data_IF_316173036574
#
_entry.id   IF_316173036574
#
_cell.length_a   1.000
_cell.length_b   1.000
_cell.length_c   1.000
_cell.angle_alpha   90.00
_cell.angle_beta   90.00
_cell.angle_gamma   90.00
#
_symmetry.space_group_name_H-M   'P 1'
#
loop_
_entity.id
_entity.type
_entity.pdbx_description
1 polymer ?
#
# COMPACT_ATOMS: atom_id res chain seq x y z
N UNK A 1 -13.97 -84.33 -20.26
CA UNK A 1 -12.48 -84.75 -21.08
C UNK A 1 -11.78 -84.35 -21.92
N UNK A 2 -10.48 -83.70 -21.67
CA UNK A 2 -9.51 -83.22 -20.69
C UNK A 2 -8.71 -81.86 -20.97
N UNK A 3 -8.60 -81.32 -20.07
CA UNK A 3 -9.21 -80.83 -18.61
C UNK A 3 -8.86 -79.48 -18.09
N UNK A 4 -9.74 -79.03 -17.24
CA UNK A 4 -9.93 -77.38 -17.16
C UNK A 4 -8.59 -77.94 -15.68
N UNK A 5 -7.69 -77.91 -15.55
CA UNK A 5 -6.89 -78.23 -14.40
C UNK A 5 -5.49 -77.92 -14.93
N UNK A 6 -4.74 -76.96 -14.13
CA UNK A 6 -3.16 -76.08 -13.91
C UNK A 6 -3.67 -74.63 -14.56
N UNK A 7 -3.97 -73.74 -14.42
CA UNK A 7 -2.60 -72.75 -13.87
C UNK A 7 -3.87 -71.70 -13.04
N UNK A 8 -4.29 -72.14 -11.36
CA UNK A 8 -4.67 -71.05 -10.72
C UNK A 8 -3.30 -70.71 -10.18
N UNK A 9 -3.01 -68.82 -10.30
CA UNK A 9 -2.39 -68.33 -9.02
C UNK A 9 -1.81 -67.31 -9.67
N UNK A 10 -2.54 -66.05 -9.61
CA UNK A 10 -2.20 -64.74 -9.59
C UNK A 10 -2.87 -64.09 -8.94
N UNK A 11 -3.94 -63.65 -7.88
CA UNK A 11 -4.84 -62.94 -7.23
C UNK A 11 -4.61 -61.31 -7.60
N UNK A 12 -2.90 -60.72 -7.84
CA UNK A 12 -2.63 -59.72 -8.08
C UNK A 12 -2.87 -59.36 -9.05
N UNK A 13 -3.15 -60.20 -10.30
CA UNK A 13 -3.49 -58.96 -11.88
C UNK A 13 -4.25 -59.51 -11.71
N UNK A 14 -5.88 -59.52 -11.08
CA UNK A 14 -7.03 -59.30 -10.97
C UNK A 14 -7.44 -58.18 -10.37
N UNK A 15 -6.67 -58.09 -8.87
CA UNK A 15 -6.53 -56.68 -8.30
C UNK A 15 -6.22 -55.76 -9.25
N UNK A 16 -5.02 -55.72 -9.97
CA UNK A 16 -4.50 -54.26 -10.97
C UNK A 16 -5.38 -54.32 -11.84
N UNK A 17 -6.38 -55.51 -12.42
CA UNK A 17 -7.30 -54.73 -13.35
C UNK A 17 -8.27 -53.90 -12.94
N UNK A 18 -9.27 -54.61 -11.90
CA UNK A 18 -9.79 -54.08 -11.30
C UNK A 18 -9.43 -52.36 -10.90
N UNK A 19 -8.48 -52.41 -9.98
CA UNK A 19 -7.91 -50.77 -9.57
C UNK A 19 -7.86 -49.84 -10.83
N UNK A 20 -7.49 -50.57 -12.17
CA UNK A 20 -7.17 -49.64 -13.10
C UNK A 20 -8.63 -49.34 -14.11
N UNK A 21 -9.55 -50.25 -13.64
CA UNK A 21 -11.07 -49.82 -14.55
C UNK A 21 -11.78 -48.93 -13.58
N UNK A 22 -11.69 -49.43 -12.39
CA UNK A 22 -12.48 -48.29 -11.09
C UNK A 22 -12.03 -46.78 -10.80
N UNK A 23 -10.89 -46.72 -11.39
CA UNK A 23 -10.02 -45.34 -11.34
C UNK A 23 -10.63 -44.60 -12.63
N UNK A 24 -10.54 -45.67 -13.91
CA UNK A 24 -10.75 -44.86 -15.33
C UNK A 24 -12.48 -44.20 -14.99
N UNK A 25 -13.67 -45.46 -14.43
CA UNK A 25 -14.48 -44.98 -14.46
C UNK A 25 -14.71 -43.96 -13.72
N UNK A 26 -13.56 -43.66 -12.25
CA UNK A 26 -14.33 -42.36 -11.42
C UNK A 26 -13.76 -41.19 -11.82
N UNK A 27 -12.92 -41.66 -13.07
CA UNK A 27 -12.14 -40.02 -13.41
C UNK A 27 -13.78 -39.54 -14.14
N UNK A 28 -14.29 -40.68 -14.90
CA UNK A 28 -15.36 -40.08 -15.90
C UNK A 28 -16.55 -39.64 -15.21
N UNK A 29 -17.28 -40.31 -14.32
CA UNK A 29 -17.95 -39.80 -13.12
C UNK A 29 -17.79 -38.62 -12.64
N UNK A 30 -16.81 -38.12 -12.51
CA UNK A 30 -16.27 -36.38 -11.65
C UNK A 30 -16.16 -36.00 -13.10
N UNK A 31 -15.43 -36.07 -14.43
CA UNK A 31 -15.70 -35.46 -15.69
C UNK A 31 -17.06 -34.96 -16.17
N UNK A 32 -18.29 -35.41 -15.98
CA UNK A 32 -19.45 -36.01 -16.21
C UNK A 32 -20.44 -35.32 -15.41
N UNK A 33 -20.55 -34.88 -14.71
CA UNK A 33 -21.18 -34.35 -13.54
C UNK A 33 -21.14 -32.99 -12.87
N UNK A 34 -20.42 -32.49 -14.04
CA UNK A 34 -20.05 -30.91 -14.31
C UNK A 34 -20.22 -30.02 -15.26
N UNK A 35 -21.53 -30.44 -15.88
CA UNK A 35 -22.59 -29.82 -16.86
C UNK A 35 -24.03 -29.68 -16.51
N UNK A 36 -24.63 -28.44 -16.85
CA UNK A 36 -26.50 -28.68 -16.84
C UNK A 36 -26.83 -28.69 -15.55
N UNK A 37 -27.18 -27.29 -15.06
CA UNK A 37 -28.65 -27.21 -14.13
C UNK A 37 -28.21 -25.92 -13.87
N UNK A 38 -29.35 -25.06 -14.51
CA UNK A 38 -29.38 -23.53 -14.75
C UNK A 38 -30.89 -23.75 -13.70
N UNK A 39 -30.86 -22.36 -13.42
CA UNK A 39 -31.91 -21.61 -12.57
C UNK A 39 -32.14 -21.77 -10.67
N UNK A 40 -32.00 -20.86 -10.34
CA UNK A 40 -33.20 -20.86 -8.81
C UNK A 40 -32.03 -20.84 -7.87
N UNK A 41 -30.93 -20.45 -7.62
CA UNK A 41 -30.69 -19.71 -5.93
C UNK A 41 -30.58 -18.16 -5.48
N UNK A 42 -31.05 -17.72 -4.72
CA UNK A 42 -31.22 -16.02 -4.95
C UNK A 42 -30.03 -15.69 -4.10
N UNK A 43 -29.90 -14.42 -4.91
CA UNK A 43 -29.21 -13.39 -4.08
C UNK A 43 -28.14 -13.14 -3.32
N UNK A 44 -27.17 -12.58 -3.40
CA UNK A 44 -26.28 -11.45 -2.28
C UNK A 44 -24.82 -11.74 -1.99
N UNK A 45 -24.32 -12.95 -2.27
CA UNK A 45 -22.91 -13.20 -1.98
C UNK A 45 -21.64 -13.28 -3.16
N UNK A 46 -21.65 -13.31 -4.16
CA UNK A 46 -20.65 -13.03 -5.18
C UNK A 46 -20.89 -12.38 -6.65
N UNK A 47 -19.85 -10.75 -6.06
CA UNK A 47 -19.28 -9.61 -6.66
C UNK A 47 -18.07 -9.17 -6.22
N UNK A 48 -17.34 -9.81 -5.32
CA UNK A 48 -16.03 -9.37 -4.41
C UNK A 48 -14.91 -9.46 -5.46
N UNK A 49 -14.62 -10.49 -6.64
CA UNK A 49 -14.03 -10.85 -6.98
C UNK A 49 -13.47 -10.08 -8.28
N UNK A 50 -14.36 -9.23 -8.87
CA UNK A 50 -14.11 -8.72 -10.35
C UNK A 50 -12.54 -7.60 -9.80
N UNK A 51 -11.19 -7.46 -10.32
CA UNK A 51 -10.85 -5.98 -10.15
C UNK A 51 -11.47 -4.92 -10.38
N UNK A 52 -11.28 -3.92 -9.16
CA UNK A 52 -11.77 -2.90 -9.28
C UNK A 52 -11.40 -1.79 -10.68
N UNK A 53 -10.36 -2.49 -11.71
CA UNK A 53 -9.57 -1.85 -12.28
C UNK A 53 -9.92 -2.54 -13.94
N UNK A 54 -9.75 -2.33 -14.77
CA UNK A 54 -10.11 -2.82 -15.98
C UNK A 54 -8.54 -2.57 -16.55
N UNK A 55 -7.96 -3.71 -17.31
CA UNK A 55 -6.32 -3.40 -17.55
C UNK A 55 -6.17 -2.05 -18.58
N UNK A 56 -5.56 -1.36 -18.37
CA UNK A 56 -5.02 -0.47 -18.81
C UNK A 56 -5.22 1.18 -18.65
N UNK A 57 -6.75 1.28 -17.93
CA UNK A 57 -7.49 2.65 -17.59
C UNK A 57 -7.39 2.78 -16.37
N UNK A 58 -5.94 3.58 -16.28
CA UNK A 58 -5.98 4.09 -15.13
C UNK A 58 -5.95 5.81 -15.51
N UNK A 59 -6.57 6.53 -14.40
CA UNK A 59 -6.63 8.22 -14.79
C UNK A 59 -5.24 8.46 -13.38
N UNK A 60 -5.02 9.77 -13.41
CA UNK A 60 -3.86 10.58 -12.02
C UNK A 60 -4.46 10.11 -10.63
N UNK A 61 -6.13 10.70 -11.05
CA UNK A 61 -7.19 10.23 -9.71
C UNK A 61 -7.31 9.18 -9.42
N UNK A 62 -7.22 7.67 -9.82
CA UNK A 62 -6.53 6.43 -9.22
C UNK A 62 -5.41 6.29 -8.67
N UNK A 63 -4.83 7.13 -8.60
CA UNK A 63 -2.94 6.78 -7.60
C UNK A 63 -3.29 7.58 -6.03
N UNK A 64 -2.86 6.98 -5.20
CA UNK A 64 -3.30 7.44 -4.09
C UNK A 64 -2.75 8.09 -3.94
N UNK A 65 -3.50 9.36 -3.02
CA UNK A 65 -2.71 10.96 -2.19
C UNK A 65 -3.50 10.99 -0.93
N UNK A 66 -2.74 11.40 -0.28
CA UNK A 66 -3.68 11.76 1.80
C UNK A 66 -5.09 12.52 1.63
N UNK A 67 -5.28 13.00 0.71
CA UNK A 67 -6.41 14.09 0.26
C UNK A 67 -7.66 12.93 -0.34
N UNK A 68 -7.79 11.61 -0.55
CA UNK A 68 -8.41 11.12 -0.97
C UNK A 68 -9.14 10.38 0.18
N UNK A 69 -8.01 10.07 1.34
CA UNK A 69 -8.64 9.88 2.59
C UNK A 69 -10.05 10.65 3.30
N UNK A 70 -9.71 12.25 2.94
CA UNK A 70 -10.73 12.97 3.14
C UNK A 70 -11.72 12.96 2.04
N UNK A 71 -11.82 12.92 0.54
CA UNK A 71 -12.61 13.08 -0.45
C UNK A 71 -13.52 11.52 0.02
N UNK A 72 -13.22 10.56 0.45
CA UNK A 72 -13.98 9.25 0.56
C UNK A 72 -15.07 9.35 1.84
N UNK A 73 -14.59 10.36 2.82
CA UNK A 73 -15.07 10.73 4.14
C UNK A 73 -16.43 11.16 4.40
N UNK A 74 -17.30 10.54 4.62
CA UNK A 74 -18.93 11.04 5.26
C UNK A 74 -18.46 12.48 5.58
N UNK A 75 -17.51 12.68 6.37
CA UNK A 75 -17.27 14.21 7.47
C UNK A 75 -16.08 14.38 7.82
N UNK A 76 -15.46 15.17 7.85
CA UNK A 76 -14.60 15.53 8.04
C UNK A 76 -13.76 16.87 9.06
N UNK A 77 -13.20 16.63 10.08
CA UNK A 77 -12.74 17.26 10.80
C UNK A 77 -10.88 18.36 10.88
N UNK A 78 -11.16 19.34 9.95
CA UNK A 78 -9.80 20.14 9.73
C UNK A 78 -9.20 20.66 10.85
N UNK A 79 -7.47 20.73 10.57
CA UNK A 79 -6.37 21.81 11.09
C UNK A 79 -6.27 22.05 9.78
N UNK A 80 -5.47 21.63 9.02
CA UNK A 80 -4.88 22.08 7.54
C UNK A 80 -5.89 22.21 6.65
N UNK A 81 -4.94 23.04 5.74
CA UNK A 81 -5.49 23.53 3.93
C UNK A 81 -5.79 22.22 3.25
N UNK A 82 -7.06 22.92 2.33
CA UNK A 82 -7.50 21.68 0.92
C UNK A 82 -6.86 22.16 -0.21
N UNK A 83 -6.57 21.48 -1.06
CA UNK A 83 -5.93 22.59 -2.60
C UNK A 83 -7.51 22.96 -3.16
N UNK A 84 -7.72 23.87 -3.80
CA UNK A 84 -8.57 25.01 -3.94
C UNK A 84 -9.89 23.67 -5.05
N UNK A 85 -9.60 23.07 -5.88
CA UNK A 85 -10.14 22.29 -6.40
C UNK A 85 -11.01 21.16 -5.65
N UNK A 86 -10.42 20.93 -4.70
CA UNK A 86 -12.09 20.15 -3.64
C UNK A 86 -12.56 21.32 -2.65
N UNK A 87 -12.58 22.50 -2.46
CA UNK A 87 -13.23 23.52 -1.41
C UNK A 87 -14.62 22.90 -1.71
N UNK A 88 -15.03 23.01 -2.95
CA UNK A 88 -16.61 22.86 -3.03
C UNK A 88 -17.27 21.80 -2.71
N UNK A 89 -16.42 20.53 -2.26
CA UNK A 89 -17.09 19.37 -2.58
C UNK A 89 -17.13 18.90 -0.91
N UNK A 90 -16.13 19.75 -0.35
CA UNK A 90 -14.75 19.40 1.41
C UNK A 90 -16.32 20.24 2.30
N UNK A 91 -16.07 21.31 1.76
CA UNK A 91 -16.90 22.17 2.93
C UNK A 91 -18.40 21.86 2.90
N UNK A 92 -18.93 20.55 2.39
CA UNK A 92 -19.94 20.01 2.73
C UNK A 92 -19.84 19.01 3.91
N UNK A 93 -18.66 18.83 3.71
CA UNK A 93 -18.65 17.68 4.42
C UNK A 93 -18.30 18.22 5.96
N UNK A 94 -17.99 19.46 6.10
CA UNK A 94 -16.93 19.97 7.40
C UNK A 94 -17.58 19.82 8.81
N UNK A 95 -17.42 18.95 9.55
CA UNK A 95 -17.85 18.79 10.75
C UNK A 95 -16.96 19.69 12.17
N UNK A 96 -17.19 20.34 12.99
CA UNK A 96 -16.70 21.20 14.01
C UNK A 96 -17.57 20.69 15.46
N UNK A 97 -16.49 21.16 16.41
CA UNK A 97 -17.41 21.43 17.67
C UNK A 97 -18.61 21.81 18.01
N UNK A 98 -18.91 23.09 17.22
CA UNK A 98 -20.14 23.93 16.82
C UNK A 98 -21.34 22.91 15.95
N UNK A 99 -21.10 21.88 15.17
CA UNK A 99 -22.13 21.46 14.12
C UNK A 99 -23.09 20.44 15.55
N UNK A 100 -24.34 20.18 15.05
CA UNK A 100 -25.10 19.25 15.36
C UNK A 100 -25.04 18.09 15.03
N UNK A 101 -23.63 17.10 15.43
CA UNK A 101 -23.40 15.92 14.76
C UNK A 101 -24.13 15.00 15.47
N UNK A 102 -24.95 15.30 16.21
CA UNK A 102 -26.40 14.34 16.75
C UNK A 102 -27.05 14.14 16.20
N UNK A 103 -27.61 15.20 14.80
CA UNK A 103 -28.35 15.02 13.70
C UNK A 103 -27.97 14.77 12.27
N UNK A 104 -26.24 14.77 12.12
CA UNK A 104 -25.42 14.83 11.35
C UNK A 104 -24.98 13.10 10.58
N UNK A 105 -23.71 13.42 11.84
CA UNK A 105 -23.29 11.68 12.03
C UNK A 105 -24.41 10.54 12.49
N UNK A 106 -25.31 10.17 11.62
CA UNK A 106 -26.50 9.66 12.30
C UNK A 106 -26.33 8.36 11.63
N UNK A 107 -25.84 7.99 10.41
CA UNK A 107 -25.56 6.96 9.61
C UNK A 107 -25.31 5.75 10.55
N UNK A 108 -25.12 4.83 10.80
CA UNK A 108 -23.75 3.52 11.10
C UNK A 108 -23.23 3.02 10.25
N UNK A 109 -22.06 3.33 10.41
CA UNK A 109 -21.01 3.05 9.64
C UNK A 109 -20.43 4.18 8.89
N UNK A 110 -20.78 5.66 9.43
CA UNK A 110 -20.35 6.52 8.71
C UNK A 110 -18.88 6.63 8.93
N UNK A 111 -18.26 7.00 7.98
CA UNK A 111 -16.69 7.30 7.78
C UNK A 111 -16.25 9.05 8.00
N UNK A 112 -15.64 9.26 9.37
CA UNK A 112 -14.95 10.82 9.61
C UNK A 112 -13.47 10.52 9.56
N UNK A 113 -12.82 11.46 8.79
CA UNK A 113 -11.97 12.04 8.66
C UNK A 113 -10.84 12.80 10.00
N UNK A 114 -10.16 12.53 10.62
CA UNK A 114 -9.87 14.28 11.36
C UNK A 114 -8.46 14.04 11.63
N UNK A 115 -8.01 15.27 10.67
CA UNK A 115 -6.32 16.21 11.14
C UNK A 115 -5.74 15.38 12.18
N UNK A 116 -4.64 15.03 12.25
CA UNK A 116 -3.89 14.59 13.32
C UNK A 116 -3.88 15.04 14.63
N UNK A 117 -3.38 16.10 14.50
CA UNK A 117 -3.70 17.01 15.35
C UNK A 117 -4.79 17.74 16.15
N UNK A 118 -6.39 17.11 15.70
CA UNK A 118 -7.49 17.48 16.47
C UNK A 118 -7.94 16.05 16.97
N UNK A 119 -7.18 14.97 16.91
CA UNK A 119 -7.51 13.32 17.02
C UNK A 119 -7.85 13.94 18.77
N UNK A 120 -7.17 14.29 19.64
CA UNK A 120 -7.64 14.48 21.10
C UNK A 120 -8.98 15.29 21.54
N UNK A 121 -9.12 16.58 20.64
CA UNK A 121 -10.17 17.61 20.79
C UNK A 121 -11.50 16.62 20.06
N UNK A 122 -10.96 15.65 18.95
CA UNK A 122 -12.29 14.92 18.45
C UNK A 122 -12.85 13.74 19.85
N UNK A 123 -12.11 13.00 20.05
CA UNK A 123 -11.95 12.14 21.63
C UNK A 123 -13.06 12.74 22.28
N UNK A 124 -12.78 14.13 22.52
CA UNK A 124 -13.56 15.08 23.69
C UNK A 124 -14.71 15.72 23.39
N UNK A 125 -14.69 16.35 22.53
CA UNK A 125 -15.57 17.24 22.21
C UNK A 125 -16.58 17.01 20.76
N UNK A 126 -16.24 16.01 20.13
CA UNK A 126 -17.15 15.53 18.85
C UNK A 126 -17.64 14.06 19.53
N UNK A 127 -16.60 12.86 19.42
CA UNK A 127 -17.07 11.63 19.78
C UNK A 127 -17.53 10.89 21.28
N UNK A 128 -17.90 11.76 21.74
CA UNK A 128 -19.32 11.68 22.76
C UNK A 128 -20.82 11.90 22.18
N UNK A 129 -20.75 12.64 21.59
CA UNK A 129 -21.83 13.38 20.81
C UNK A 129 -22.62 12.43 19.73
N UNK A 130 -21.27 11.80 18.73
CA UNK A 130 -21.47 11.19 17.70
C UNK A 130 -22.91 9.42 18.72
N UNK A 131 -23.66 9.53 17.76
CA UNK A 131 -24.78 8.05 18.30
C UNK A 131 -24.60 7.00 17.46
N UNK A 132 -24.35 6.62 16.29
CA UNK A 132 -23.26 5.57 15.65
C UNK A 132 -22.46 5.16 15.45
N UNK A 133 -21.87 3.49 15.20
CA UNK A 133 -20.43 3.27 15.21
C UNK A 133 -20.21 4.04 13.93
N UNK A 134 -18.65 3.99 13.60
CA UNK A 134 -18.04 4.97 12.71
C UNK A 134 -16.55 4.44 12.13
N UNK A 135 -16.44 4.31 11.11
CA UNK A 135 -14.65 4.00 10.94
C UNK A 135 -14.08 5.21 10.97
N UNK A 136 -13.17 4.88 11.99
CA UNK A 136 -12.00 6.41 12.07
C UNK A 136 -10.82 6.57 11.44
N UNK A 137 -10.49 7.76 10.47
CA UNK A 137 -9.41 7.92 9.40
C UNK A 137 -8.88 9.34 10.41
N UNK A 138 -7.37 8.95 10.62
CA UNK A 138 -6.50 10.49 11.42
C UNK A 138 -5.20 10.39 10.67
N UNK A 139 -5.21 11.34 10.36
CA UNK A 139 -3.95 11.93 9.17
C UNK A 139 -3.46 13.14 9.31
N UNK A 140 -2.86 13.54 8.07
CA UNK A 140 -2.09 15.36 7.32
C UNK A 140 -1.52 15.48 8.52
N UNK A 141 -0.78 16.11 7.61
CA UNK A 141 0.73 16.65 7.88
C UNK A 141 1.54 15.68 8.10
N UNK A 142 2.99 15.90 8.97
CA UNK A 142 4.11 14.51 9.34
C UNK A 142 4.14 14.45 10.52
N UNK A 143 2.68 14.47 11.84
CA UNK A 143 2.90 14.14 12.74
C UNK A 143 2.97 12.81 13.21
N UNK A 144 3.47 12.02 13.97
CA UNK A 144 3.12 10.24 14.11
C UNK A 144 1.97 10.14 15.17
N UNK A 145 0.89 9.14 14.36
CA UNK A 145 -0.08 8.95 14.98
C UNK A 145 0.20 7.37 15.45
N UNK A 146 -0.68 7.30 16.67
CA UNK A 146 -1.34 8.35 17.72
C UNK A 146 -0.53 8.85 18.56
N UNK A 147 0.83 8.32 18.71
CA UNK A 147 2.27 8.55 19.98
C UNK A 147 2.33 10.22 19.91
N UNK A 148 2.25 10.98 18.71
CA UNK A 148 2.41 12.96 19.20
C UNK A 148 0.94 13.34 19.89
N UNK A 149 0.07 12.84 19.87
CA UNK A 149 -1.53 13.21 19.91
C UNK A 149 -2.05 12.55 21.24
N UNK A 150 -1.86 11.41 21.29
CA UNK A 150 -2.41 10.62 22.23
C UNK A 150 -1.31 9.51 23.23
N UNK A 151 -1.41 9.43 24.49
CA UNK A 151 -0.84 8.48 25.24
C UNK A 151 -1.04 7.36 25.02
N UNK A 152 -0.57 6.19 25.64
CA UNK A 152 -1.25 4.92 25.78
C UNK A 152 -2.33 4.43 26.17
N UNK A 153 -2.88 5.21 27.34
CA UNK A 153 -4.31 5.16 27.56
C UNK A 153 -5.06 5.40 26.88
N UNK A 154 -5.26 6.40 26.36
CA UNK A 154 -6.14 7.57 25.68
C UNK A 154 -6.02 6.86 24.69
N UNK A 155 -5.09 6.09 23.83
CA UNK A 155 -5.05 5.36 22.57
C UNK A 155 -5.88 3.86 23.03
N UNK A 156 -5.78 3.56 23.84
CA UNK A 156 -6.92 2.37 24.33
C UNK A 156 -8.23 2.74 24.38
N UNK A 157 -8.51 3.68 24.85
CA UNK A 157 -9.49 4.33 25.21
C UNK A 157 -10.22 4.73 24.08
N UNK A 158 -9.69 5.09 23.31
CA UNK A 158 -9.82 5.85 21.49
C UNK A 158 -10.41 4.46 21.24
N UNK A 159 -9.18 3.60 20.96
CA UNK A 159 -9.01 1.82 20.11
C UNK A 159 -10.94 1.35 20.46
N UNK A 160 -10.36 1.09 21.95
CA UNK A 160 -11.53 -0.02 22.57
C UNK A 160 -13.09 0.56 22.73
N UNK A 161 -13.27 2.41 22.08
CA UNK A 161 -14.63 2.45 22.22
C UNK A 161 -15.91 1.96 21.14
N UNK A 162 -16.66 1.68 21.33
CA UNK A 162 -17.51 0.49 21.27
C UNK A 162 -18.38 1.70 19.89
N UNK A 163 -18.18 3.06 19.86
CA UNK A 163 -18.63 3.64 18.64
C UNK A 163 -17.53 3.78 17.69
N UNK A 164 -16.31 3.50 17.92
CA UNK A 164 -14.88 3.29 16.64
C UNK A 164 -15.38 1.53 16.03
N UNK A 165 -15.59 1.29 15.14
CA UNK A 165 -15.70 -0.26 14.14
C UNK A 165 -13.78 -0.10 13.75
N UNK A 166 -13.18 0.41 13.06
CA UNK A 166 -11.83 0.45 13.10
C UNK A 166 -11.24 1.98 13.13
N UNK A 167 -10.24 1.63 13.02
CA UNK A 167 -9.49 3.03 12.97
C UNK A 167 -8.03 3.38 12.55
N UNK A 168 -8.17 4.21 11.35
CA UNK A 168 -6.89 3.82 10.18
C UNK A 168 -5.86 5.08 10.26
N UNK A 169 -4.68 5.06 10.24
CA UNK A 169 -3.93 6.35 10.54
C UNK A 169 -2.85 6.30 9.69
N UNK A 170 -2.04 7.65 9.32
CA UNK A 170 -0.93 8.22 8.47
C UNK A 170 0.09 8.21 9.55
N UNK A 171 1.25 8.10 8.74
CA UNK A 171 2.65 8.20 9.94
C UNK A 171 2.42 7.20 11.30
N UNK A 172 2.29 6.04 10.92
CA UNK A 172 2.05 5.54 12.13
C UNK A 172 3.27 4.80 12.81
N UNK A 173 2.85 5.35 14.37
CA UNK A 173 3.74 4.72 15.24
C UNK A 173 2.76 4.25 16.66
N UNK A 174 2.43 3.19 16.82
CA UNK A 174 1.55 2.93 17.65
C UNK A 174 0.52 1.84 17.88
N UNK A 175 0.47 1.21 16.47
CA UNK A 175 -1.20 0.04 16.10
C UNK A 175 -0.97 -0.84 17.08
N UNK A 176 0.28 -1.48 17.26
CA UNK A 176 0.59 -2.62 17.83
C UNK A 176 -0.03 -2.22 19.41
N UNK A 177 -0.44 -1.07 19.97
CA UNK A 177 -0.94 -0.88 20.82
C UNK A 177 -2.98 -1.95 20.96
N UNK A 178 -3.54 -1.83 19.85
CA UNK A 178 -4.48 -2.43 19.97
C UNK A 178 -5.01 -2.68 17.77
N UNK A 179 -3.96 -3.92 18.20
CA UNK A 179 -4.06 -4.69 16.79
C UNK A 179 -5.42 -4.74 15.91
N UNK A 180 -6.34 -5.52 16.55
CA UNK A 180 -7.58 -5.77 16.68
C UNK A 180 -8.63 -4.54 15.52
N UNK A 181 -7.96 -3.12 15.59
CA UNK A 181 -8.24 -2.13 15.13
C UNK A 181 -8.08 -0.78 14.90
N UNK A 182 -6.29 -0.98 15.00
CA UNK A 182 -5.37 -0.08 14.51
C UNK A 182 -5.10 -0.69 13.45
N UNK A 183 -4.79 0.24 12.34
CA UNK A 183 -3.94 0.40 11.21
C UNK A 183 -3.47 1.43 10.81
N UNK A 184 -2.11 1.03 9.68
CA UNK A 184 -1.64 1.81 8.89
C UNK A 184 -2.70 1.92 7.51
N UNK A 185 -2.73 3.62 7.29
CA UNK A 185 -3.15 3.84 5.95
C UNK A 185 -1.96 4.87 5.62
N UNK A 186 -1.17 4.99 3.93
CA UNK A 186 -0.28 5.65 4.20
C UNK A 186 -0.39 6.89 3.40
N UNK A 187 0.71 7.74 3.07
CA UNK A 187 0.29 8.97 3.05
C UNK A 187 0.06 8.70 1.67
N UNK A 188 0.53 8.43 0.62
CA UNK A 188 0.55 7.86 -1.03
C UNK A 188 1.75 8.81 -1.99
N UNK A 189 0.61 9.80 -2.68
CA UNK A 189 1.64 10.80 -3.42
C UNK A 189 1.28 12.19 -2.42
N UNK A 190 2.04 13.17 -3.35
CA UNK A 190 1.49 14.36 -2.73
C UNK A 190 0.20 14.87 -3.23
N UNK A 191 -0.90 15.58 -2.70
CA UNK A 191 -1.84 16.12 -3.07
C UNK A 191 -1.72 17.86 -3.60
N UNK A 192 0.31 18.32 -3.67
CA UNK A 192 0.32 19.65 -4.34
C UNK A 192 1.69 19.15 -5.40
N UNK A 193 1.48 20.29 -6.12
CA UNK A 193 2.46 20.94 -7.25
C UNK A 193 2.24 19.64 -7.91
N UNK A 194 0.94 18.96 -8.67
CA UNK A 194 1.06 18.07 -9.61
C UNK A 194 1.57 16.76 -9.82
N UNK A 195 2.04 15.97 -8.80
CA UNK A 195 3.00 14.81 -8.78
C UNK A 195 1.96 14.03 -9.33
N UNK A 196 0.68 14.00 -8.79
CA UNK A 196 -0.31 12.31 -9.57
C UNK A 196 0.05 12.60 -11.18
N UNK A 197 -0.54 14.19 -11.79
CA UNK A 197 -0.30 14.79 -12.59
C UNK A 197 1.35 14.17 -13.74
N UNK A 198 2.38 14.22 -12.80
CA UNK A 198 3.76 13.92 -13.46
C UNK A 198 3.94 12.17 -13.80
N UNK A 199 2.89 11.59 -12.73
CA UNK A 199 3.41 10.15 -12.71
C UNK A 199 1.89 9.75 -13.50
N UNK A 200 1.02 10.59 -13.97
CA UNK A 200 -0.19 10.21 -15.31
C UNK A 200 1.30 10.13 -16.55
N UNK A 201 1.72 11.52 -16.60
CA UNK A 201 2.54 11.72 -18.04
C UNK A 201 4.01 10.41 -17.88
N UNK A 202 4.06 10.24 -16.88
CA UNK A 202 5.50 8.90 -16.84
C UNK A 202 4.91 8.02 -17.27
N UNK A 203 3.64 7.57 -17.18
CA UNK A 203 2.75 6.23 -17.19
C UNK A 203 2.37 5.98 -18.91
N UNK A 204 2.20 7.19 -19.40
CA UNK A 204 1.20 7.66 -20.96
C UNK A 204 2.53 7.13 -21.80
N UNK A 205 3.85 8.16 -21.08
CA UNK A 205 4.75 7.86 -22.46
C UNK A 205 5.31 6.66 -21.80
N UNK A 206 4.97 5.63 -21.24
CA UNK A 206 5.81 3.85 -20.78
C UNK A 206 6.38 3.59 -20.16
N UNK A 207 6.51 4.74 -19.07
CA UNK A 207 7.55 4.76 -18.38
C UNK A 207 7.00 4.04 -17.06
N UNK A 208 7.24 3.54 -15.91
CA UNK A 208 6.97 2.91 -14.59
C UNK A 208 5.76 1.72 -14.90
N UNK A 209 5.16 1.03 -13.88
CA UNK A 209 4.08 0.23 -13.85
C UNK A 209 3.59 -0.13 -15.11
N UNK A 210 3.91 -1.42 -15.79
CA UNK A 210 2.91 -2.01 -16.72
C UNK A 210 1.65 -2.32 -16.23
N UNK A 211 0.70 -1.60 -16.67
CA UNK A 211 -0.48 -1.77 -17.03
C UNK A 211 -0.94 -0.96 -15.36
N UNK A 212 -0.10 -0.15 -14.51
CA UNK A 212 -0.53 0.06 -13.45
C UNK A 212 -0.36 -0.82 -12.30
N UNK A 213 -0.11 -2.05 -12.40
CA UNK A 213 -0.07 -2.85 -11.58
C UNK A 213 1.12 -4.30 -11.33
N UNK A 214 2.16 -3.96 -12.66
CA UNK A 214 3.24 -4.94 -12.95
C UNK A 214 4.71 -4.39 -13.08
N UNK A 215 5.98 -4.63 -12.22
CA UNK A 215 6.71 -3.99 -12.60
C UNK A 215 7.65 -4.46 -14.40
N UNK A 216 8.57 -3.79 -15.11
CA UNK A 216 8.97 -4.14 -16.00
C UNK A 216 10.24 -5.29 -15.58
N UNK A 217 10.07 -6.41 -16.58
CA UNK A 217 11.41 -7.64 -16.23
C UNK A 217 12.70 -6.91 -16.44
N UNK A 218 13.49 -6.83 -15.83
CA UNK A 218 14.70 -6.38 -15.67
C UNK A 218 15.65 -7.23 -15.13
N UNK A 219 17.42 -7.30 -15.57
CA UNK A 219 17.88 -8.45 -15.16
C UNK A 219 19.24 -7.12 -14.59
N UNK A 220 19.78 -7.66 -13.28
CA UNK A 220 21.01 -7.09 -12.87
C UNK A 220 21.93 -6.72 -13.41
N UNK A 221 22.35 -7.44 -14.56
CA UNK A 221 23.36 -7.37 -15.46
C UNK A 221 23.37 -6.72 -16.55
N UNK A 222 22.27 -6.03 -16.62
CA UNK A 222 22.07 -4.84 -17.30
C UNK A 222 21.39 -3.34 -16.60
N UNK A 223 21.73 -3.35 -15.47
CA UNK A 223 22.32 -2.30 -14.37
C UNK A 223 22.81 -1.06 -15.19
N UNK A 224 22.24 0.09 -15.52
CA UNK A 224 23.11 1.62 -15.87
C UNK A 224 24.87 1.62 -14.99
N UNK A 225 25.68 2.02 -15.16
CA UNK A 225 26.57 2.48 -13.81
C UNK A 225 26.50 3.16 -12.59
N UNK A 226 25.28 4.05 -13.05
CA UNK A 226 24.35 4.44 -11.79
C UNK A 226 23.11 4.26 -11.71
N UNK A 227 22.72 2.87 -10.99
CA UNK A 227 21.63 2.21 -10.48
C UNK A 227 20.79 2.77 -9.19
N UNK A 228 21.35 3.74 -8.16
CA UNK A 228 20.65 3.96 -7.02
C UNK A 228 20.53 5.43 -6.83
N UNK A 229 19.31 6.71 -6.62
CA UNK A 229 19.17 7.64 -6.64
C UNK A 229 19.21 7.96 -5.50
N UNK A 230 19.73 9.46 -4.64
CA UNK A 230 19.69 9.91 -3.65
C UNK A 230 18.90 11.33 -3.60
N UNK A 231 17.84 11.12 -4.08
CA UNK A 231 16.86 12.49 -4.61
C UNK A 231 16.91 13.95 -3.44
N UNK A 232 17.08 13.57 -2.24
CA UNK A 232 16.16 14.10 -1.00
C UNK A 232 16.55 15.68 -0.78
N UNK A 233 15.64 16.78 -0.51
CA UNK A 233 15.88 18.06 0.23
C UNK A 233 16.02 17.53 1.79
N UNK A 234 17.47 18.12 2.47
CA UNK A 234 18.03 17.50 3.40
C UNK A 234 16.84 18.48 4.97
N UNK A 235 16.70 19.66 4.44
CA UNK A 235 16.01 20.40 5.59
C UNK A 235 15.30 20.29 5.49
N UNK A 236 13.88 19.43 5.29
CA UNK A 236 13.08 18.40 5.95
C UNK A 236 13.15 17.80 7.18
N UNK A 237 13.99 17.01 7.00
CA UNK A 237 14.12 16.27 8.05
C UNK A 237 15.80 16.02 8.64
N UNK A 238 16.71 16.89 8.87
CA UNK A 238 18.45 17.13 8.60
C UNK A 238 18.59 15.60 9.44
N UNK A 239 18.19 15.82 10.46
CA UNK A 239 18.86 14.33 11.46
C UNK A 239 18.56 12.93 10.75
N UNK A 240 17.38 12.53 10.34
CA UNK A 240 17.44 11.08 9.51
C UNK A 240 18.02 11.37 8.02
N UNK A 241 18.02 12.87 7.34
CA UNK A 241 18.39 13.03 5.86
C UNK A 241 19.87 12.83 5.95
N UNK A 242 20.65 13.66 6.73
CA UNK A 242 21.96 13.76 6.32
C UNK A 242 23.24 12.68 6.26
N UNK A 243 22.86 11.57 7.43
CA UNK A 243 23.32 10.38 7.17
C UNK A 243 23.09 9.52 6.60
N UNK A 244 22.18 9.46 5.49
CA UNK A 244 21.71 8.85 4.15
C UNK A 244 22.59 9.33 3.08
N UNK A 245 22.27 10.83 3.13
CA UNK A 245 23.26 11.64 2.28
C UNK A 245 24.91 11.23 2.14
N UNK A 246 25.29 11.51 3.23
CA UNK A 246 26.78 11.04 3.75
C UNK A 246 27.41 9.71 2.86
N UNK A 247 26.21 8.78 3.33
CA UNK A 247 26.54 7.05 2.86
C UNK A 247 26.52 7.61 1.41
N UNK A 248 25.63 7.49 0.78
CA UNK A 248 25.50 7.55 -0.78
C UNK A 248 26.00 8.83 -1.59
N UNK A 249 26.18 9.88 -0.97
CA UNK A 249 27.08 10.45 -1.75
C UNK A 249 27.90 11.91 -1.16
N UNK A 250 28.30 11.47 0.15
CA UNK A 250 29.29 12.47 0.88
C UNK A 250 30.99 11.73 -0.03
N UNK A 251 31.86 12.71 0.06
CA UNK A 251 33.17 12.56 -0.47
C UNK A 251 33.66 11.37 0.48
N UNK A 252 33.56 11.66 1.90
CA UNK A 252 34.17 10.33 2.67
C UNK A 252 33.19 9.33 3.17
N UNK A 253 31.91 9.03 1.99
CA UNK A 253 31.52 7.56 2.14
C UNK A 253 32.34 6.45 2.27
N UNK A 254 31.66 5.19 3.58
CA UNK A 254 32.48 4.39 3.81
C UNK A 254 32.60 3.64 2.82
N UNK A 255 31.41 3.73 1.84
CA UNK A 255 30.73 2.85 1.01
C UNK A 255 31.36 3.68 -0.67
N UNK A 256 32.62 3.36 -1.78
CA UNK A 256 32.93 4.39 -2.12
C UNK A 256 32.05 3.71 -3.43
N UNK A 257 31.69 1.96 -3.84
CA UNK A 257 31.56 1.52 -4.52
C UNK A 257 29.80 2.14 -4.80
N UNK A 258 29.22 2.19 -3.31
CA UNK A 258 27.70 2.38 -3.61
C UNK A 258 27.67 4.23 -4.21
N UNK A 259 28.62 4.82 -3.42
CA UNK A 259 28.65 6.30 -3.76
C UNK A 259 29.33 6.48 -5.35
N UNK A 260 29.47 5.74 -5.98
CA UNK A 260 30.23 5.58 -7.74
C UNK A 260 28.71 4.89 -8.36
N UNK A 261 28.05 3.96 -7.34
CA UNK A 261 26.29 3.49 -8.09
C UNK A 261 25.66 4.55 -8.30
N UNK A 262 25.61 5.86 -6.94
CA UNK A 262 24.63 6.76 -6.61
C UNK A 262 24.36 7.80 -7.94
N UNK A 263 23.18 7.97 -8.23
CA UNK A 263 22.75 9.46 -8.66
C UNK A 263 22.44 10.36 -7.64
N UNK A 264 23.37 11.74 -7.35
CA UNK A 264 22.98 12.42 -6.12
C UNK A 264 22.78 13.96 -6.97
N UNK A 265 21.39 14.22 -7.16
CA UNK A 265 20.69 14.80 -8.23
C UNK A 265 19.59 15.95 -7.31
N UNK A 266 20.74 17.34 -6.37
CA UNK A 266 19.65 17.96 -5.91
C UNK A 266 19.26 19.23 -6.44
N UNK A 267 18.81 18.96 -7.36
CA UNK A 267 17.73 20.58 -8.24
C UNK A 267 16.91 20.92 -7.77
N UNK A 268 16.55 21.74 -7.27
CA UNK A 268 15.22 21.88 -6.36
C UNK A 268 14.36 22.83 -7.33
N UNK A 269 15.01 23.11 -8.35
CA UNK A 269 13.97 24.10 -9.01
C UNK A 269 13.90 23.33 -10.53
N UNK A 270 14.46 21.67 -10.74
CA UNK A 270 14.12 20.76 -11.73
C UNK A 270 11.97 20.60 -11.87
N UNK A 271 11.57 20.86 -12.88
CA UNK A 271 11.03 20.30 -13.31
C UNK A 271 10.30 18.78 -12.41
N UNK A 272 9.32 18.40 -11.75
CA UNK A 272 8.85 16.85 -11.48
C UNK A 272 8.64 15.97 -12.89
N UNK A 273 8.99 16.35 -13.70
CA UNK A 273 8.20 15.28 -14.87
C UNK A 273 10.12 15.08 -15.35
N UNK A 274 10.62 16.05 -15.04
CA UNK A 274 12.01 15.82 -15.38
C UNK A 274 13.06 14.64 -14.43
N UNK A 275 12.59 15.43 -13.15
CA UNK A 275 13.29 14.02 -11.83
C UNK A 275 12.81 12.62 -12.32
N UNK A 276 11.21 12.46 -12.68
CA UNK A 276 10.56 11.45 -13.37
C UNK A 276 11.37 10.44 -14.22
N UNK A 277 10.80 11.15 -15.52
CA UNK A 277 11.80 10.74 -16.69
C UNK A 277 13.33 10.69 -17.04
N UNK A 278 14.57 11.27 -16.48
CA UNK A 278 15.73 11.71 -16.95
C UNK A 278 16.50 10.54 -15.58
N UNK A 279 15.88 10.48 -14.76
CA UNK A 279 16.61 10.14 -13.74
C UNK A 279 15.54 8.81 -12.66
N UNK A 280 14.67 9.27 -12.27
CA UNK A 280 14.01 8.03 -11.74
C UNK A 280 13.34 6.39 -12.52
N UNK A 281 13.23 7.09 -13.90
CA UNK A 281 12.85 5.89 -15.12
C UNK A 281 14.54 4.96 -15.38
N UNK A 282 15.36 5.49 -14.65
CA UNK A 282 16.60 4.97 -14.98
C UNK A 282 17.48 3.94 -14.61
N UNK A 283 16.58 4.31 -12.69
CA UNK A 283 17.68 4.07 -11.64
C UNK A 283 16.87 2.98 -11.54
N UNK A 284 17.04 1.63 -10.42
CA UNK A 284 16.66 0.43 -10.03
C UNK A 284 16.37 0.50 -8.97
N UNK A 285 17.06 1.25 -7.73
CA UNK A 285 16.75 1.95 -6.14
C UNK A 285 16.85 3.08 -6.07
N UNK A 286 16.07 3.85 -5.09
CA UNK A 286 15.70 4.96 -4.85
C UNK A 286 16.06 5.22 -3.14
N UNK A 287 17.24 5.65 -2.43
CA UNK A 287 16.71 6.04 -1.50
C UNK A 287 15.78 6.66 -0.42
N UNK A 288 14.91 6.57 -0.16
CA UNK A 288 14.02 7.47 0.59
C UNK A 288 13.84 7.08 2.16
N UNK A 289 14.67 8.21 2.73
CA UNK A 289 14.64 8.17 4.02
C UNK A 289 13.32 8.93 4.72
N UNK A 290 13.06 9.10 5.87
CA UNK A 290 11.59 9.66 6.25
C UNK A 290 11.81 10.54 5.79
N UNK A 291 10.34 11.28 5.65
CA UNK A 291 9.86 12.82 5.14
C UNK A 291 9.92 13.41 6.53
N UNK A 292 8.86 14.62 6.62
CA UNK A 292 8.81 15.23 7.75
C UNK A 292 8.45 14.27 8.85
N UNK A 293 7.31 13.38 8.76
CA UNK A 293 6.84 12.21 9.46
C UNK A 293 7.66 10.80 9.20
N UNK A 294 6.94 9.79 9.81
CA UNK A 294 8.00 8.72 9.31
C UNK A 294 7.37 8.06 7.65
N UNK A 295 6.30 8.72 7.18
CA UNK A 295 6.56 7.90 5.37
C UNK A 295 6.99 9.42 4.72
N UNK A 296 7.24 8.60 3.58
CA UNK A 296 7.52 9.45 2.16
C UNK A 296 6.72 9.59 1.24
N UNK A 297 6.42 10.58 0.22
CA UNK A 297 5.66 10.43 -0.92
C UNK A 297 6.81 9.86 -1.99
N UNK A 298 7.90 10.02 -1.75
CA UNK A 298 9.00 9.47 -2.16
C UNK A 298 8.81 7.99 -2.27
N UNK A 299 8.82 6.95 -1.03
CA UNK A 299 8.19 6.02 -1.57
C UNK A 299 7.48 5.40 -2.05
N UNK A 300 6.25 5.97 -1.99
CA UNK A 300 5.13 5.81 -3.39
C UNK A 300 5.34 6.11 -4.44
N UNK A 301 5.84 7.19 -5.05
CA UNK A 301 6.80 7.58 -6.64
C UNK A 301 7.21 6.31 -6.99
N UNK A 302 8.16 6.59 -5.93
CA UNK A 302 9.37 5.01 -6.71
C UNK A 302 8.87 4.01 -6.97
N UNK A 303 7.70 3.04 -6.34
CA UNK A 303 6.63 1.97 -6.48
C UNK A 303 5.61 2.60 -7.76
N UNK A 304 5.22 3.74 -7.69
CA UNK A 304 4.81 3.77 -9.51
C UNK A 304 5.78 3.56 -10.23
N UNK A 305 6.81 4.44 -9.97
CA UNK A 305 7.43 4.03 -10.97
C UNK A 305 8.45 2.81 -11.20
N UNK A 306 8.46 1.66 -10.56
CA UNK A 306 8.84 0.32 -10.33
C UNK A 306 9.83 0.49 -10.10
N UNK A 307 10.45 0.97 -9.95
CA UNK A 307 11.64 0.93 -9.01
C UNK A 307 11.54 0.72 -7.51
N UNK A 308 12.96 0.18 -7.10
CA UNK A 308 13.05 -0.43 -5.49
C UNK A 308 13.19 0.55 -4.35
N UNK A 309 12.41 1.25 -3.51
CA UNK A 309 13.03 1.86 -2.64
C UNK A 309 13.64 1.32 -1.41
N UNK A 310 14.70 2.18 -0.94
CA UNK A 310 15.54 1.80 0.28
C UNK A 310 14.68 2.20 1.38
N UNK A 311 14.11 2.34 2.37
CA UNK A 311 13.66 2.94 4.04
C UNK A 311 14.31 2.57 4.67
N UNK A 312 14.17 2.99 5.62
CA UNK A 312 15.02 2.78 7.19
C UNK A 312 13.72 1.65 7.87
N UNK A 313 13.80 0.76 8.68
CA UNK A 313 12.93 -0.07 9.10
C UNK A 313 12.33 0.91 10.31
N UNK A 314 11.43 0.95 10.26
CA UNK A 314 10.14 1.49 11.28
C UNK A 314 8.68 1.11 11.59
N UNK A 315 7.82 1.35 12.49
CA UNK A 315 6.80 0.61 12.88
C UNK A 315 5.80 1.32 11.13
N UNK A 316 6.71 1.31 10.25
CA UNK A 316 5.68 1.44 8.81
C UNK A 316 6.18 -0.26 8.02
N UNK A 317 6.78 -1.08 8.67
CA UNK A 317 7.31 -1.77 7.97
C UNK A 317 6.24 -3.06 7.62
N UNK A 318 5.34 -3.26 7.83
CA UNK A 318 3.96 -3.75 8.17
C UNK A 318 3.45 -3.20 6.95
N UNK A 319 3.57 -2.06 6.74
CA UNK A 319 2.63 -1.15 5.71
C UNK A 319 3.62 -1.65 3.95
N UNK A 320 4.49 -1.44 4.19
CA UNK A 320 5.06 -2.37 3.15
C UNK A 320 5.27 -3.67 2.69
N UNK A 321 4.29 -4.93 3.69
CA UNK A 321 4.21 -5.73 2.86
C UNK A 321 3.56 -5.97 2.01
N UNK A 322 3.90 -7.16 1.03
CA UNK A 322 3.15 -7.14 -0.18
C UNK A 322 4.31 -6.63 -1.47
N UNK A 323 4.58 -5.44 -1.17
CA UNK A 323 5.16 -4.28 -2.25
C UNK A 323 7.13 -4.70 -2.12
N UNK A 324 7.63 -4.12 -3.05
CA UNK A 324 8.87 -4.19 -3.29
C UNK A 324 9.68 -3.24 -2.95
N UNK A 325 9.70 -3.02 -1.39
CA UNK A 325 10.52 -2.21 -0.64
C UNK A 325 11.87 -2.53 -0.19
N UNK A 326 13.16 -2.07 0.08
CA UNK A 326 14.19 -2.77 0.35
C UNK A 326 13.69 -1.87 2.05
N UNK A 327 13.96 -3.10 2.91
CA UNK A 327 13.81 -2.11 4.64
C UNK A 327 15.18 -2.27 5.17
N UNK A 328 15.97 -1.57 5.59
CA UNK A 328 17.44 -1.78 6.41
C UNK A 328 17.53 -1.26 7.48
N UNK A 329 17.74 -1.51 8.54
CA UNK A 329 18.36 -1.22 10.01
C UNK A 329 18.79 0.16 9.79
N UNK A 330 20.30 0.03 9.13
CA UNK A 330 20.74 1.59 9.22
C UNK A 330 21.47 1.43 7.58
N UNK A 331 22.18 2.38 6.89
CA UNK A 331 22.98 2.55 5.74
C UNK A 331 23.69 1.74 5.36
N UNK A 332 24.51 1.26 6.68
CA UNK A 332 25.96 0.78 6.39
C UNK A 332 25.57 -0.87 5.91
N UNK A 333 24.43 -1.20 6.16
CA UNK A 333 23.34 -2.37 5.67
C UNK A 333 23.49 -2.41 3.61
N UNK A 334 23.50 -1.53 3.28
CA UNK A 334 22.86 -1.47 1.78
C UNK A 334 24.64 -1.38 1.22
N UNK A 335 25.19 -2.88 0.55
CA UNK A 335 26.12 -3.05 -0.38
C UNK A 335 25.88 -3.61 -1.78
N UNK A 336 26.82 -3.42 -2.49
CA UNK A 336 26.46 -3.64 -3.73
C UNK A 336 25.42 -4.98 -3.88
N UNK A 337 26.05 -6.43 -3.20
CA UNK A 337 25.72 -7.36 -3.47
C UNK A 337 24.57 -7.87 -2.20
N UNK A 338 23.97 -6.91 -1.45
CA UNK A 338 22.50 -6.62 -0.76
C UNK A 338 21.71 -6.08 -1.84
N UNK A 339 21.54 -5.04 -2.58
CA UNK A 339 20.95 -4.67 -4.00
C UNK A 339 20.99 -5.97 -4.97
N UNK A 340 22.34 -6.64 -5.20
CA UNK A 340 21.96 -7.59 -6.21
C UNK A 340 21.44 -8.60 -5.84
N UNK A 341 21.22 -9.53 -4.59
CA UNK A 341 19.81 -10.30 -4.13
C UNK A 341 18.99 -9.84 -3.78
N UNK A 342 18.82 -9.14 -3.33
CA UNK A 342 17.22 -7.98 -3.29
C UNK A 342 16.69 -8.13 -4.72
N UNK A 343 17.23 -7.41 -5.79
CA UNK A 343 16.96 -7.19 -7.41
C UNK A 343 16.60 -8.85 -7.68
N UNK A 344 17.37 -9.59 -7.93
CA UNK A 344 17.05 -10.55 -7.94
C UNK A 344 16.05 -11.50 -7.37
N UNK A 345 15.65 -11.34 -6.05
CA UNK A 345 14.61 -11.91 -5.60
C UNK A 345 13.64 -11.21 -5.69
N UNK A 346 13.33 -9.53 -5.52
CA UNK A 346 12.04 -9.06 -6.28
C UNK A 346 11.48 -9.31 -7.67
N UNK A 347 13.11 -9.48 -8.83
CA UNK A 347 12.32 -9.92 -10.23
C UNK A 347 11.41 -11.22 -9.99
N UNK A 348 11.60 -12.07 -8.99
CA UNK A 348 10.96 -13.37 -8.60
C UNK A 348 9.58 -13.65 -8.40
N UNK A 349 9.36 -12.50 -7.30
CA UNK A 349 8.26 -12.80 -6.15
C UNK A 349 6.93 -11.66 -7.17
N UNK A 350 5.64 -12.38 -6.66
CA UNK A 350 4.86 -11.36 -6.93
C UNK A 350 4.43 -9.89 -6.09
N UNK A 351 4.16 -9.51 -6.39
CA UNK A 351 4.00 -8.08 -5.67
C UNK A 351 2.23 -7.50 -5.86
N UNK A 352 1.94 -7.00 -4.62
CA UNK A 352 0.55 -6.51 -4.47
C UNK A 352 0.42 -4.58 -4.73
N UNK A 353 0.36 -4.32 -6.16
CA UNK A 353 0.55 -3.14 -6.56
C UNK A 353 -0.68 -2.64 -6.09
N UNK A 354 -1.99 -3.17 -5.84
CA UNK A 354 -3.15 -2.88 -5.51
C UNK A 354 -3.06 -1.71 -4.62
N UNK A 355 -2.40 -1.73 -3.59
CA UNK A 355 -2.12 -1.32 -2.72
C UNK A 355 -1.58 0.22 -2.63
N UNK A 356 -1.00 0.84 -4.03
CA UNK A 356 -0.80 2.01 -4.09
C UNK A 356 -2.27 2.33 -4.19
N UNK A 357 -3.25 2.06 -5.41
CA UNK A 357 -4.55 2.94 -5.79
C UNK A 357 -5.56 2.80 -4.26
N UNK A 358 -6.15 3.95 -4.86
CA UNK A 358 -7.29 4.34 -3.53
C UNK A 358 -8.63 3.61 -3.94
N UNK A 359 -9.03 2.54 -5.00
CA UNK A 359 -9.99 1.43 -4.98
C UNK A 359 -9.16 0.63 -4.38
N UNK A 360 -8.18 0.28 -3.69
CA UNK A 360 -7.80 -1.20 -2.61
C UNK A 360 -8.16 -0.58 -1.71
N UNK A 361 -7.71 1.15 -0.83
CA UNK A 361 -7.99 1.38 0.22
C UNK A 361 -9.53 1.59 0.74
N UNK A 362 -10.22 1.89 -0.24
CA UNK A 362 -11.76 2.00 -0.38
C UNK A 362 -12.52 1.20 0.20
N UNK A 363 -12.09 -0.25 -0.84
CA UNK A 363 -12.76 -1.77 -0.27
C UNK A 363 -12.35 -2.25 1.11
N UNK A 364 -11.43 -1.57 1.51
CA UNK A 364 -10.93 -2.03 3.15
C UNK A 364 -11.69 -1.03 4.01
N UNK A 365 -11.47 0.14 4.00
CA UNK A 365 -11.85 1.02 4.71
C UNK A 365 -13.86 0.86 4.55
N UNK A 366 -14.50 0.76 3.62
CA UNK A 366 -16.05 0.69 3.43
C UNK A 366 -16.49 -0.95 3.67
N UNK A 367 -15.09 -1.89 3.75
CA UNK A 367 -15.37 -3.25 4.43
C UNK A 367 -15.97 -3.81 5.95
N UNK A 368 -15.21 -2.87 6.69
CA UNK A 368 -15.69 -2.49 7.79
C UNK A 368 -17.37 -2.46 7.95
N UNK A 369 -17.83 -1.90 7.03
CA UNK A 369 -19.13 -1.37 7.48
C UNK A 369 -20.45 -2.58 6.94
N UNK A 370 -20.12 -3.80 6.28
CA UNK A 370 -20.81 -4.96 6.21
C UNK A 370 -20.68 -5.42 7.74
#
# INVERSE_FOLDING_TARGET
MVEIKRLIKSTRIRIIFIVQVVALVACFVVFANNQSSDMIYSDSHASFNKPVYEYGNFSYLDRLSSIDFKLISDHYYKKYGIPEQYLSVMEKKLITPLTRIERVIVKPGAVVYVDGGLVRQFKDLILPRIRGKIVLLTGDGDDSMPSLHLNVSETIELASNRKILHWYMSNCNGTHIYPSKMECMPVGVSQWHGHRENLQYAYENGTGLIHGLQTRPRLWRNRPAKYIMSSFTISSNRAVRQPALDYFCGDNSPNRRIRRASICSFNKDMPQYQLYDEYLSKVYFVVSPHGGGLDCYRTWETLYMGAIPIVMSSSLDYLYKDLPVLIIRSWEEVTEELLESTFNEFQRRAFDYRKLYMAYWRQKIFGHLV
#
